data_IF_825859914768
#
_entry.id   IF_825859914768
#
_cell.length_a   1.000
_cell.length_b   1.000
_cell.length_c   1.000
_cell.angle_alpha   90.00
_cell.angle_beta   90.00
_cell.angle_gamma   90.00
#
_symmetry.space_group_name_H-M   'P 1'
#
loop_
_entity.id
_entity.type
_entity.pdbx_description
1 polymer ?
#
# COMPACT_ATOMS: atom_id res chain seq x y z
N UNK A 1 30.59 28.43 0.79
CA UNK A 1 29.24 27.38 0.58
C UNK A 1 28.47 27.68 -0.37
N UNK A 2 28.24 26.28 -0.85
CA UNK A 2 27.96 26.47 -2.78
C UNK A 2 26.50 26.88 -2.15
N UNK A 3 25.87 27.77 -3.14
CA UNK A 3 24.45 28.12 -3.25
C UNK A 3 23.74 27.28 -3.71
N UNK A 4 22.45 27.02 -2.94
CA UNK A 4 21.61 26.01 -3.17
C UNK A 4 20.99 26.17 -3.84
N UNK A 5 19.87 25.92 -4.90
CA UNK A 5 19.62 26.65 -6.00
C UNK A 5 17.85 26.79 -5.35
N UNK A 6 17.47 28.06 -5.63
CA UNK A 6 16.18 28.25 -5.22
C UNK A 6 15.05 27.83 -6.07
N UNK A 7 13.75 27.15 -5.07
CA UNK A 7 12.67 26.61 -5.74
C UNK A 7 12.27 27.34 -7.06
N UNK A 8 12.60 28.86 -7.23
CA UNK A 8 11.86 29.43 -8.48
C UNK A 8 13.50 29.22 -9.40
N UNK A 9 14.13 29.21 -9.40
CA UNK A 9 15.39 28.72 -10.27
C UNK A 9 15.00 27.69 -10.49
N UNK A 10 14.85 26.71 -10.11
CA UNK A 10 14.51 24.99 -10.40
C UNK A 10 13.90 24.74 -11.60
N UNK A 11 12.47 26.11 -11.41
CA UNK A 11 11.21 26.21 -11.74
C UNK A 11 11.45 26.67 -13.01
N UNK A 12 12.52 27.89 -13.20
CA UNK A 12 12.99 28.19 -14.89
C UNK A 12 13.71 27.70 -15.12
N UNK A 13 14.54 26.48 -14.93
CA UNK A 13 15.28 26.17 -15.55
C UNK A 13 14.58 24.76 -16.59
N UNK A 14 13.64 24.12 -15.28
CA UNK A 14 12.63 23.29 -15.96
C UNK A 14 12.22 23.79 -17.35
N UNK A 15 11.54 25.12 -16.73
CA UNK A 15 10.72 25.66 -18.30
C UNK A 15 11.82 25.88 -19.67
N UNK A 16 12.85 26.06 -19.08
CA UNK A 16 13.85 26.65 -20.19
C UNK A 16 14.46 25.11 -20.76
N UNK A 17 14.08 24.05 -20.54
CA UNK A 17 14.59 22.76 -20.40
C UNK A 17 12.96 22.00 -21.60
N UNK A 18 11.76 22.53 -21.24
CA UNK A 18 10.66 21.99 -22.10
C UNK A 18 10.79 22.67 -23.23
N UNK A 19 11.12 24.16 -23.49
CA UNK A 19 11.16 25.12 -24.28
C UNK A 19 12.21 24.55 -25.32
N UNK A 20 13.19 24.22 -25.29
CA UNK A 20 14.58 23.48 -25.93
C UNK A 20 13.74 22.49 -26.36
N UNK A 21 13.40 21.26 -25.57
CA UNK A 21 12.61 19.84 -26.38
C UNK A 21 11.76 20.25 -27.36
N UNK A 22 11.32 21.08 -27.12
CA UNK A 22 9.64 21.05 -28.42
C UNK A 22 9.94 22.41 -29.29
N UNK A 23 11.14 22.85 -29.49
CA UNK A 23 12.07 23.43 -30.19
C UNK A 23 12.67 22.97 -31.08
N UNK A 24 13.50 22.08 -30.58
CA UNK A 24 14.78 21.47 -31.12
C UNK A 24 14.34 20.08 -30.96
N UNK A 25 13.71 19.32 -30.43
CA UNK A 25 12.81 18.24 -30.39
C UNK A 25 14.10 17.51 -29.66
N UNK A 26 14.40 16.57 -29.66
CA UNK A 26 15.32 15.33 -28.93
C UNK A 26 16.67 15.02 -29.09
N UNK A 27 17.45 14.82 -29.18
CA UNK A 27 18.81 14.58 -29.70
C UNK A 27 19.04 12.79 -28.88
N UNK A 28 19.61 12.61 -30.00
CA UNK A 28 20.20 10.98 -30.01
C UNK A 28 21.34 10.99 -29.81
N UNK A 29 22.12 10.71 -29.01
CA UNK A 29 23.59 10.75 -28.74
C UNK A 29 24.33 8.78 -29.09
N UNK A 30 25.01 8.88 -30.16
CA UNK A 30 25.57 7.53 -30.28
C UNK A 30 26.69 7.40 -29.96
N UNK A 31 27.37 6.39 -28.98
CA UNK A 31 28.57 5.86 -28.22
C UNK A 31 28.61 5.07 -28.42
N UNK A 32 30.11 4.78 -28.09
CA UNK A 32 31.16 3.54 -28.42
C UNK A 32 30.58 2.31 -28.06
N UNK A 33 30.45 1.21 -28.24
CA UNK A 33 30.42 -0.24 -27.59
C UNK A 33 31.46 -0.08 -26.38
N UNK A 34 31.37 -0.07 -24.87
CA UNK A 34 32.02 -0.24 -23.92
C UNK A 34 32.47 0.94 -22.99
N UNK A 35 32.02 2.50 -24.10
CA UNK A 35 32.44 3.69 -24.01
C UNK A 35 31.83 3.58 -22.12
N UNK A 36 32.28 4.18 -20.95
CA UNK A 36 31.75 4.25 -19.72
C UNK A 36 31.00 5.73 -19.44
N UNK A 37 29.99 5.70 -19.48
CA UNK A 37 29.10 6.54 -18.75
C UNK A 37 29.06 7.97 -17.69
N UNK A 38 30.28 7.41 -17.13
CA UNK A 38 30.96 8.04 -15.96
C UNK A 38 31.99 9.82 -16.74
N UNK A 39 31.57 10.38 -16.01
CA UNK A 39 32.51 11.72 -16.49
C UNK A 39 33.85 11.30 -15.90
N UNK A 40 34.85 11.75 -16.81
CA UNK A 40 36.20 11.35 -16.32
C UNK A 40 36.97 9.88 -15.20
N UNK A 41 35.87 9.01 -15.86
CA UNK A 41 36.02 8.04 -15.49
C UNK A 41 35.89 7.61 -14.06
N UNK A 42 35.48 8.84 -13.04
CA UNK A 42 34.81 8.62 -11.98
C UNK A 42 33.40 8.58 -11.55
N UNK A 43 33.19 7.90 -10.90
CA UNK A 43 31.90 7.38 -9.71
C UNK A 43 31.58 8.98 -9.41
N UNK A 44 30.05 9.25 -9.50
CA UNK A 44 30.01 10.46 -8.94
C UNK A 44 30.08 10.28 -7.27
N UNK A 45 31.22 10.94 -6.53
CA UNK A 45 31.41 10.82 -5.37
C UNK A 45 30.52 12.10 -4.35
N UNK A 46 29.63 12.13 -5.09
CA UNK A 46 28.19 12.48 -4.31
C UNK A 46 28.13 11.69 -3.37
N UNK A 47 28.71 11.72 -2.43
CA UNK A 47 28.44 10.68 -0.97
C UNK A 47 27.00 10.56 -0.58
N UNK A 48 26.18 9.59 -0.94
CA UNK A 48 25.00 9.78 -0.06
C UNK A 48 24.92 9.66 1.28
N UNK A 49 24.96 10.86 1.30
CA UNK A 49 25.23 11.69 2.66
C UNK A 49 23.95 11.08 3.27
N UNK A 50 24.08 10.04 4.54
CA UNK A 50 22.74 10.13 5.32
C UNK A 50 22.33 11.24 5.85
N UNK A 51 20.98 11.69 6.34
CA UNK A 51 21.61 12.71 6.82
C UNK A 51 21.52 12.20 8.67
N UNK A 52 22.32 13.28 9.51
CA UNK A 52 22.21 12.77 10.49
C UNK A 52 21.21 12.89 10.76
N UNK A 53 21.04 11.32 12.19
CA UNK A 53 19.92 10.67 12.81
C UNK A 53 19.27 12.19 13.65
N UNK A 54 18.15 12.34 13.03
CA UNK A 54 17.32 13.18 13.95
C UNK A 54 16.44 12.84 15.04
N UNK A 55 16.86 13.23 15.86
CA UNK A 55 16.00 13.34 17.61
C UNK A 55 14.89 13.31 17.26
N UNK A 56 14.09 12.06 17.74
CA UNK A 56 12.77 11.41 17.51
C UNK A 56 12.32 11.56 19.00
N UNK A 57 10.94 12.30 18.94
CA UNK A 57 10.01 11.90 20.24
C UNK A 57 9.69 10.84 20.52
N UNK A 58 10.27 10.07 21.35
CA UNK A 58 9.46 8.69 21.61
C UNK A 58 7.65 8.88 21.86
N UNK A 59 7.08 7.86 21.26
CA UNK A 59 5.48 8.02 21.28
C UNK A 59 5.27 6.25 21.64
N UNK A 60 5.36 5.79 22.67
CA UNK A 60 5.39 4.56 22.91
C UNK A 60 3.59 4.14 23.16
N UNK A 61 2.56 5.30 23.55
CA UNK A 61 1.49 4.59 23.22
C UNK A 61 0.61 4.59 22.12
N UNK A 62 0.92 5.41 21.32
CA UNK A 62 0.77 5.76 20.18
C UNK A 62 0.77 4.42 19.41
N UNK A 63 1.91 3.46 19.65
CA UNK A 63 2.53 2.53 19.14
C UNK A 63 1.43 1.36 19.36
N UNK A 64 1.61 1.17 20.82
CA UNK A 64 0.86 0.35 21.47
C UNK A 64 -0.94 0.52 20.89
N UNK A 65 -1.23 1.65 20.77
CA UNK A 65 -2.61 1.74 20.43
C UNK A 65 -2.99 1.27 18.69
N UNK A 66 -1.74 1.12 17.61
CA UNK A 66 -1.66 0.86 16.54
C UNK A 66 -1.92 -0.63 16.64
N UNK A 67 -0.65 -1.24 17.54
CA UNK A 67 -0.71 -3.11 17.30
C UNK A 67 -1.81 -3.25 18.62
N UNK A 68 -2.62 -2.68 19.07
CA UNK A 68 -4.16 -3.04 19.67
C UNK A 68 -4.87 -3.32 18.34
N UNK A 69 -4.86 -2.20 17.79
CA UNK A 69 -6.10 -2.49 16.62
C UNK A 69 -5.56 -2.94 15.64
N UNK A 70 -4.59 -3.39 15.12
CA UNK A 70 -3.68 -4.71 14.20
C UNK A 70 -4.40 -6.00 14.64
N UNK A 71 -4.35 -6.25 16.41
CA UNK A 71 -4.04 -7.29 16.34
C UNK A 71 -5.86 -7.56 16.75
N UNK A 72 -6.71 -6.48 17.15
CA UNK A 72 -7.75 -7.02 17.22
C UNK A 72 -8.81 -7.39 15.62
N UNK A 73 -8.51 -7.05 14.68
CA UNK A 73 -8.55 -7.17 13.60
C UNK A 73 -7.83 -8.60 12.60
N UNK A 74 -6.76 -8.90 13.26
CA UNK A 74 -6.18 -10.24 13.15
C UNK A 74 -6.85 -11.57 13.84
N UNK A 75 -6.91 -11.04 15.10
CA UNK A 75 -8.42 -12.28 16.21
C UNK A 75 -9.36 -12.36 14.90
N UNK A 76 -10.08 -13.76 14.33
CA UNK A 76 -11.13 -13.72 13.77
C UNK A 76 -11.80 -13.79 14.66
N UNK A 77 -12.83 -12.86 14.10
CA UNK A 77 -14.35 -12.36 15.07
C UNK A 77 -14.42 -13.86 15.54
N UNK A 78 -15.00 -14.05 16.50
CA UNK A 78 -15.01 -15.37 18.04
C UNK A 78 -17.03 -15.25 17.11
N UNK A 79 -17.28 -15.85 15.98
CA UNK A 79 -18.80 -15.92 15.30
C UNK A 79 -19.17 -16.61 16.35
N UNK A 80 -20.00 -15.81 17.29
CA UNK A 80 -20.80 -15.67 18.47
C UNK A 80 -21.78 -16.87 17.40
N UNK A 81 -21.67 -18.28 17.77
CA UNK A 81 -22.88 -19.16 17.39
C UNK A 81 -23.67 -18.34 18.32
N UNK A 82 -24.34 -17.56 18.05
CA UNK A 82 -25.70 -17.15 18.05
C UNK A 82 -26.31 -18.05 18.04
N UNK A 83 -26.26 -18.80 19.42
CA UNK A 83 -27.41 -20.25 19.66
C UNK A 83 -28.52 -19.89 18.85
N UNK A 84 -28.56 -20.20 17.86
CA UNK A 84 -29.52 -20.20 16.41
C UNK A 84 -30.88 -20.89 17.28
N UNK A 85 -31.84 -19.75 17.87
CA UNK A 85 -32.77 -19.86 18.29
C UNK A 85 -33.53 -21.30 17.99
N UNK A 86 -33.50 -22.20 19.05
CA UNK A 86 -34.78 -23.36 18.24
C UNK A 86 -36.18 -22.70 18.06
N UNK A 87 -36.11 -22.42 17.09
CA UNK A 87 -37.06 -22.09 15.98
C UNK A 87 -37.99 -23.62 15.68
N UNK A 88 -38.98 -23.60 15.93
CA UNK A 88 -40.15 -24.08 15.43
C UNK A 88 -39.39 -25.06 14.35
N UNK A 89 -39.41 -26.48 14.49
CA UNK A 89 -38.93 -27.73 13.19
C UNK A 89 -40.26 -27.86 12.00
N UNK A 90 -39.99 -27.71 10.64
CA UNK A 90 -40.66 -28.43 9.82
C UNK A 90 -40.25 -30.32 10.02
N UNK A 91 -41.98 -30.84 10.39
CA UNK A 91 -41.58 -32.54 10.41
C UNK A 91 -42.71 -32.70 9.22
N UNK A 92 -42.30 -33.17 8.94
CA UNK A 92 -43.60 -33.95 7.48
C UNK A 92 -43.99 -35.09 8.32
N UNK A 93 -45.51 -35.42 8.10
CA UNK A 93 -46.19 -36.93 8.58
C UNK A 93 -46.06 -37.47 7.10
N UNK A 94 -46.05 -38.95 7.73
CA UNK A 94 -45.75 -39.63 6.13
C UNK A 94 -47.21 -40.62 6.63
N UNK A 95 -48.09 -41.77 5.57
CA UNK A 95 -48.72 -42.21 5.26
C UNK A 95 -48.36 -44.02 5.79
N UNK A 96 -48.95 -44.43 6.23
CA UNK A 96 -48.34 -46.01 6.31
C UNK A 96 -47.87 -46.57 5.17
N UNK A 97 -48.07 -46.10 3.83
CA UNK A 97 -47.64 -46.14 2.73
C UNK A 97 -46.15 -44.95 2.30
N UNK A 98 -45.50 -44.33 3.07
CA UNK A 98 -44.92 -43.37 2.59
C UNK A 98 -44.68 -42.42 2.42
N UNK A 99 -46.06 -41.99 2.06
CA UNK A 99 -46.31 -40.71 1.32
C UNK A 99 -46.38 -39.68 2.06
N UNK A 100 -45.70 -38.52 1.88
CA UNK A 100 -46.03 -37.44 2.81
C UNK A 100 -47.58 -36.81 2.42
N UNK A 101 -48.21 -37.27 3.95
CA UNK A 101 -49.57 -36.07 4.16
C UNK A 101 -49.88 -34.87 4.49
N UNK A 102 -48.61 -34.28 5.13
CA UNK A 102 -49.04 -32.73 5.89
C UNK A 102 -47.42 -32.66 6.73
N UNK A 103 -47.14 -31.33 6.54
CA UNK A 103 -45.83 -30.90 7.23
C UNK A 103 -46.94 -29.96 8.58
N UNK A 104 -45.86 -30.33 9.64
CA UNK A 104 -46.44 -29.69 11.01
C UNK A 104 -45.10 -28.99 11.55
N UNK A 105 -45.36 -27.65 12.43
CA UNK A 105 -44.32 -27.01 12.77
C UNK A 105 -43.83 -27.90 14.31
N UNK A 106 -43.10 -28.49 14.31
CA UNK A 106 -42.65 -28.85 16.42
C UNK A 106 -41.82 -27.96 16.85
N UNK A 107 -42.42 -27.51 18.12
CA UNK A 107 -41.13 -26.25 18.76
C UNK A 107 -39.98 -27.13 19.38
#
# INVERSE_FOLDING_TARGET
MKKRASKQEIRDNLKQDIERYLTDGGEVHEFERGESGLVDGRYNEQAMSFEKRQERTPVPDVLRAIDERRDARRKPQKKTTAKRSSGPKKKVIYDDFGEPLRVVWED
#
